data_IF_591950307926
#
_entry.id   IF_591950307926
#
_cell.length_a   1.000
_cell.length_b   1.000
_cell.length_c   1.000
_cell.angle_alpha   90.00
_cell.angle_beta   90.00
_cell.angle_gamma   90.00
#
_symmetry.space_group_name_H-M   'P 1'
#
loop_
_entity.id
_entity.type
_entity.pdbx_description
1 polymer ?
#
# COMPACT_ATOMS: atom_id res chain seq x y z
N UNK A 1 2.88 9.17 17.69
CA UNK A 1 1.21 8.35 17.66
C UNK A 1 1.45 7.38 16.65
N UNK A 2 1.54 6.10 16.77
CA UNK A 2 1.33 5.19 15.72
C UNK A 2 0.80 5.26 14.25
N UNK A 3 1.41 5.03 13.30
CA UNK A 3 1.33 4.44 12.17
C UNK A 3 -0.63 4.38 11.82
N UNK A 4 -1.30 3.48 12.25
CA UNK A 4 -1.97 2.41 12.09
C UNK A 4 -3.39 3.92 12.94
N UNK A 5 -2.79 4.94 13.74
CA UNK A 5 -3.97 5.53 14.85
C UNK A 5 -3.78 6.80 13.85
N UNK A 6 -3.28 7.29 12.94
CA UNK A 6 -3.62 8.63 12.43
C UNK A 6 -5.01 7.94 11.54
N UNK A 7 -5.33 7.25 10.92
CA UNK A 7 -6.25 6.75 10.34
C UNK A 7 -7.87 6.69 11.16
N UNK A 8 -7.85 5.81 12.12
CA UNK A 8 -8.68 6.06 13.36
C UNK A 8 -8.86 7.11 14.54
N UNK A 9 -7.85 7.70 14.73
CA UNK A 9 -8.36 8.94 15.54
C UNK A 9 -8.70 9.95 14.91
N UNK A 10 -9.58 10.33 15.20
CA UNK A 10 -10.41 11.33 14.90
C UNK A 10 -9.75 13.03 15.06
N UNK A 11 -8.94 13.01 15.89
CA UNK A 11 -8.19 14.35 15.98
C UNK A 11 -6.77 13.90 16.52
N UNK A 12 -6.26 14.09 15.15
CA UNK A 12 -4.39 14.38 15.14
C UNK A 12 -3.98 14.74 14.49
N UNK A 13 -2.70 14.61 15.00
CA UNK A 13 -1.42 15.87 14.22
C UNK A 13 -1.24 15.92 12.68
N UNK A 14 -1.28 14.92 12.15
CA UNK A 14 -1.03 14.36 10.93
C UNK A 14 -2.12 14.36 9.76
N UNK A 15 -3.84 14.61 10.12
CA UNK A 15 -4.62 14.63 9.15
C UNK A 15 -4.68 16.40 9.07
N UNK A 16 -4.51 16.60 8.15
CA UNK A 16 -4.83 17.84 7.75
C UNK A 16 -6.21 18.59 6.85
N UNK A 17 -6.81 17.67 6.28
CA UNK A 17 -8.21 17.61 5.94
C UNK A 17 -8.52 15.91 5.51
N UNK A 18 -9.70 15.76 5.73
CA UNK A 18 -9.96 14.16 5.65
C UNK A 18 -11.90 14.32 5.96
N UNK A 19 -11.96 13.04 4.74
CA UNK A 19 -13.93 12.43 5.20
C UNK A 19 -13.38 12.03 6.38
N UNK A 20 -14.47 12.42 7.11
CA UNK A 20 -15.03 11.69 8.55
C UNK A 20 -16.18 11.37 8.08
N UNK A 21 -16.80 9.75 8.56
CA UNK A 21 -18.13 9.62 8.71
C UNK A 21 -18.35 9.19 10.16
N UNK A 22 -19.55 8.82 10.46
CA UNK A 22 -20.40 7.92 11.41
C UNK A 22 -19.34 6.84 12.00
N UNK A 23 -19.02 6.34 13.15
CA UNK A 23 -18.00 5.40 13.76
C UNK A 23 -19.06 4.19 12.66
N UNK A 24 -18.27 3.38 12.89
CA UNK A 24 -18.81 2.29 12.00
C UNK A 24 -17.91 1.16 11.85
N UNK A 25 -18.32 -0.41 11.19
CA UNK A 25 -17.29 -0.95 10.97
C UNK A 25 -16.65 -1.46 9.68
N UNK A 26 -17.73 -0.39 9.02
CA UNK A 26 -17.95 -0.78 7.31
C UNK A 26 -16.08 -0.75 6.72
N UNK A 27 -15.91 -0.60 7.19
CA UNK A 27 -14.03 -0.45 6.32
C UNK A 27 -13.59 -1.85 6.84
N UNK A 28 -13.22 -2.15 7.59
CA UNK A 28 -13.18 -3.23 8.39
C UNK A 28 -14.01 -5.04 7.43
N UNK A 29 -15.56 -4.63 7.40
CA UNK A 29 -16.06 -5.36 6.92
C UNK A 29 -15.49 -5.35 5.32
N UNK A 30 -15.81 -4.27 4.82
CA UNK A 30 -15.11 -4.55 3.22
C UNK A 30 -14.05 -4.76 3.09
N UNK A 31 -13.30 -4.98 3.93
CA UNK A 31 -11.67 -5.27 3.26
C UNK A 31 -10.98 -5.96 4.03
N UNK A 32 -11.44 -6.79 5.24
CA UNK A 32 -10.82 -7.93 6.38
C UNK A 32 -10.97 -9.25 5.18
N UNK A 33 -10.12 -9.71 5.64
CA UNK A 33 -9.95 -11.62 5.05
C UNK A 33 -11.11 -11.95 5.06
N UNK A 34 -11.53 -12.77 4.06
CA UNK A 34 -12.91 -12.97 4.01
C UNK A 34 -13.47 -14.43 4.91
N UNK A 35 -12.55 -15.02 5.50
CA UNK A 35 -12.59 -16.06 7.07
C UNK A 35 -13.03 -15.36 7.75
N UNK A 36 -13.26 -14.04 8.41
CA UNK A 36 -14.01 -13.74 9.25
C UNK A 36 -15.57 -13.29 9.26
N UNK A 37 -16.43 -14.16 9.92
CA UNK A 37 -18.01 -14.23 9.08
C UNK A 37 -18.74 -13.51 10.36
N UNK A 38 -18.44 -13.82 11.66
CA UNK A 38 -19.11 -13.33 13.01
C UNK A 38 -18.65 -12.28 13.37
N UNK A 39 -20.04 -11.17 14.23
CA UNK A 39 -20.78 -11.09 13.67
C UNK A 39 -21.42 -10.31 12.72
N UNK A 40 -20.49 -10.07 11.88
CA UNK A 40 -20.44 -9.33 10.32
C UNK A 40 -19.62 -9.87 9.29
N UNK A 41 -19.88 -10.31 8.13
CA UNK A 41 -19.33 -10.72 7.37
C UNK A 41 -18.17 -9.79 6.70
N UNK A 42 -16.65 -10.24 6.18
CA UNK A 42 -15.84 -9.33 6.05
C UNK A 42 -15.64 -9.96 4.30
N UNK A 43 -15.33 -8.82 3.58
CA UNK A 43 -15.75 -9.25 2.17
C UNK A 43 -14.43 -9.30 1.59
N UNK A 44 -12.79 -8.80 1.77
CA UNK A 44 -11.86 -9.24 1.59
C UNK A 44 -11.51 -8.24 0.09
N UNK A 45 -11.85 -6.86 -0.16
CA UNK A 45 -12.57 -6.94 -1.77
C UNK A 45 -11.26 -6.03 -2.56
N UNK A 46 -10.07 -6.18 -1.69
CA UNK A 46 -8.32 -5.56 -1.95
C UNK A 46 -7.23 -6.97 -1.70
N UNK A 47 -7.02 -7.11 -2.88
CA UNK A 47 -5.52 -7.72 -3.12
C UNK A 47 -4.27 -6.76 -3.09
N UNK A 48 -3.61 -6.64 -2.69
CA UNK A 48 -2.23 -5.67 -2.58
C UNK A 48 -1.50 -6.47 -3.35
N UNK A 49 -0.37 -6.42 -3.84
CA UNK A 49 0.51 -7.00 -5.01
C UNK A 49 1.50 -7.56 -4.29
N UNK A 50 2.03 -9.03 -4.60
CA UNK A 50 3.98 -8.63 -3.96
C UNK A 50 4.85 -7.55 -4.42
N UNK A 51 4.14 -7.13 -5.58
CA UNK A 51 5.49 -5.92 -5.92
C UNK A 51 5.20 -4.71 -4.96
N UNK A 52 4.16 -4.53 -4.26
CA UNK A 52 4.13 -3.48 -3.10
C UNK A 52 4.84 -4.21 -1.89
N UNK A 53 4.84 -5.49 -1.79
CA UNK A 53 5.30 -6.02 -0.62
C UNK A 53 7.08 -6.02 -0.71
N UNK A 54 7.25 -6.10 -1.65
CA UNK A 54 8.74 -5.91 -2.17
C UNK A 54 9.41 -4.51 -2.11
N UNK A 55 8.31 -3.28 -2.23
CA UNK A 55 8.80 -1.79 -2.11
C UNK A 55 9.26 -1.32 -0.48
N UNK A 56 8.61 -2.35 -0.04
CA UNK A 56 9.11 -1.90 1.76
C UNK A 56 10.61 -2.29 2.08
N UNK A 57 10.95 -1.40 2.79
CA UNK A 57 12.72 -1.71 3.10
C UNK A 57 12.62 -2.70 4.29
N UNK A 58 13.90 -2.99 4.47
CA UNK A 58 14.15 -3.93 5.87
C UNK A 58 14.02 -2.20 7.15
N UNK A 59 14.03 -2.70 8.28
CA UNK A 59 13.40 -2.46 9.52
C UNK A 59 14.43 -0.98 9.59
N UNK A 60 15.96 -1.49 8.77
CA UNK A 60 16.60 -0.61 9.00
C UNK A 60 16.72 0.73 7.88
N UNK A 61 16.01 0.57 6.76
CA UNK A 61 15.71 0.80 5.97
C UNK A 61 16.27 1.30 5.02
N UNK A 62 17.32 -0.35 4.90
CA UNK A 62 17.94 -0.24 3.51
C UNK A 62 17.20 -0.85 2.04
N UNK A 63 17.23 -1.09 1.16
CA UNK A 63 16.33 -1.49 0.38
C UNK A 63 16.32 -3.27 0.55
N UNK A 64 15.09 -3.95 0.09
CA UNK A 64 14.70 -5.02 0.37
C UNK A 64 15.37 -6.41 -0.35
N UNK A 65 16.39 -6.95 -0.46
CA UNK A 65 16.73 -7.88 -1.29
C UNK A 65 16.86 -9.32 -0.89
N UNK A 66 15.72 -9.89 0.01
CA UNK A 66 15.77 -10.70 0.84
C UNK A 66 14.86 -12.29 -0.27
N UNK A 67 14.22 -13.00 0.13
CA UNK A 67 13.68 -14.30 0.19
C UNK A 67 12.07 -13.74 -0.80
N UNK A 68 11.59 -13.90 -1.44
CA UNK A 68 10.17 -13.80 -1.50
C UNK A 68 9.25 -15.31 -1.65
N UNK A 69 9.83 -16.03 -1.25
CA UNK A 69 8.99 -17.43 -1.26
C UNK A 69 8.94 -18.22 -0.36
N UNK A 70 9.12 -17.63 0.79
CA UNK A 70 9.00 -18.15 2.13
C UNK A 70 8.36 -17.34 3.12
N UNK A 71 8.22 -17.33 4.50
CA UNK A 71 7.78 -16.70 5.16
C UNK A 71 8.62 -15.38 5.59
N UNK A 72 9.79 -16.10 5.82
CA UNK A 72 10.51 -14.45 6.60
C UNK A 72 10.96 -13.77 5.77
N UNK A 73 10.20 -13.42 4.36
CA UNK A 73 9.98 -12.43 3.75
C UNK A 73 9.42 -11.17 4.24
N UNK A 74 9.04 -11.77 5.55
CA UNK A 74 8.20 -10.89 6.37
C UNK A 74 8.55 -10.28 8.13
N UNK A 75 9.84 -10.59 8.17
CA UNK A 75 10.94 -10.78 9.19
C UNK A 75 12.08 -9.16 9.17
N UNK A 76 11.98 -8.52 9.80
CA UNK A 76 12.86 -7.32 9.96
C UNK A 76 12.59 -6.45 8.91
N UNK A 77 10.93 -6.24 8.42
CA UNK A 77 10.88 -5.45 7.37
C UNK A 77 10.14 -3.78 8.00
N UNK A 78 10.15 -2.68 6.71
CA UNK A 78 9.20 -1.66 7.48
C UNK A 78 8.28 -1.98 8.41
N UNK A 79 8.07 -1.43 9.38
CA UNK A 79 6.69 -1.60 10.29
C UNK A 79 5.23 -1.67 9.89
N UNK A 80 5.56 -0.55 8.43
CA UNK A 80 4.15 0.09 7.27
C UNK A 80 3.41 -1.35 6.77
N UNK A 81 4.45 -2.23 7.09
CA UNK A 81 3.92 -3.31 5.96
C UNK A 81 3.04 -4.07 6.73
N UNK A 82 2.92 -4.40 7.72
CA UNK A 82 2.30 -4.98 8.51
C UNK A 82 0.91 -4.61 9.42
N UNK A 83 1.51 -2.89 9.20
CA UNK A 83 -0.03 -2.01 9.77
C UNK A 83 -0.89 -2.16 8.44
N UNK A 84 -0.20 -1.79 7.34
CA UNK A 84 -0.63 -1.28 5.32
C UNK A 84 -1.64 -3.06 5.33
N UNK A 85 -1.30 -4.02 5.59
CA UNK A 85 -1.26 -5.66 4.51
C UNK A 85 -1.56 -6.66 5.99
N UNK A 86 -2.37 -7.18 5.59
CA UNK A 86 -2.58 -8.71 6.27
C UNK A 86 -2.02 -9.81 4.81
N UNK A 87 -0.91 -10.63 5.61
CA UNK A 87 -0.67 -11.80 5.16
C UNK A 87 -0.72 -13.11 5.70
N UNK A 88 -0.43 -14.36 5.43
CA UNK A 88 -0.70 -15.17 6.43
C UNK A 88 -0.27 -14.94 7.56
N UNK A 89 -0.48 -15.89 8.64
CA UNK A 89 -0.21 -16.12 10.06
C UNK A 89 -0.08 -14.21 10.89
N UNK A 90 -0.84 -13.42 10.32
CA UNK A 90 -1.02 -12.09 11.09
C UNK A 90 -2.58 -12.47 11.76
N UNK A 91 -2.10 -12.12 13.79
CA UNK A 91 -3.15 -12.16 14.32
C UNK A 91 -4.21 -11.31 13.83
N UNK A 92 -5.62 -11.97 13.90
CA UNK A 92 -6.70 -10.75 13.87
C UNK A 92 -8.09 -11.44 14.04
N UNK A 93 -8.90 -10.47 14.74
CA UNK A 93 -10.12 -11.31 15.63
C UNK A 93 -9.79 -12.85 16.37
N UNK A 94 -8.77 -12.70 17.12
CA UNK A 94 -8.57 -14.19 17.82
C UNK A 94 -7.96 -15.41 17.17
N UNK A 95 -7.91 -15.28 15.84
CA UNK A 95 -7.10 -16.41 14.81
C UNK A 95 -6.13 -15.92 14.03
N UNK A 96 -4.82 -16.40 13.72
CA UNK A 96 -4.02 -16.19 12.42
C UNK A 96 -4.73 -15.94 11.02
N UNK A 97 -4.49 -15.24 10.25
CA UNK A 97 -5.01 -15.16 8.79
C UNK A 97 -4.50 -16.38 8.22
N UNK A 98 -5.15 -17.12 7.10
CA UNK A 98 -5.17 -18.16 6.55
C UNK A 98 -5.26 -18.03 5.34
N UNK A 99 -4.12 -17.08 4.63
CA UNK A 99 -4.37 -16.65 2.80
C UNK A 99 -3.60 -18.49 2.48
N UNK A 100 -3.33 -19.02 2.62
CA UNK A 100 -3.07 -20.47 2.21
C UNK A 100 -4.19 -21.11 1.34
N UNK A 101 -3.63 -21.99 -0.01
CA UNK A 101 -5.10 -22.99 -0.50
C UNK A 101 -5.48 -23.36 0.38
N UNK A 102 -7.04 -23.37 0.37
CA UNK A 102 -7.75 -24.16 1.40
C UNK A 102 -7.95 -23.40 2.84
N UNK A 103 -7.25 -22.39 3.02
CA UNK A 103 -7.54 -22.05 4.44
C UNK A 103 -9.00 -21.21 4.34
N UNK A 104 -9.01 -20.91 5.65
CA UNK A 104 -10.15 -20.07 5.90
C UNK A 104 -10.42 -18.79 5.02
N UNK A 105 -9.19 -18.05 5.23
CA UNK A 105 -9.29 -16.69 4.20
C UNK A 105 -8.85 -16.65 2.97
N UNK A 106 -8.81 -17.83 2.03
CA UNK A 106 -8.81 -18.11 0.72
C UNK A 106 -9.13 -19.74 0.60
N UNK A 107 -10.49 -19.93 0.93
CA UNK A 107 -11.16 -21.02 0.61
C UNK A 107 -11.08 -22.12 -0.82
N UNK A 108 -10.52 -21.55 -1.42
CA UNK A 108 -10.72 -22.44 -3.02
C UNK A 108 -11.74 -22.52 -4.03
N UNK A 109 -12.94 -21.62 -2.84
CA UNK A 109 -14.10 -22.04 -3.34
C UNK A 109 -15.05 -21.35 -4.73
N UNK A 110 -15.20 -22.23 -5.86
CA UNK A 110 -16.21 -21.64 -6.58
C UNK A 110 -17.20 -20.44 -6.13
N UNK A 111 -17.13 -18.80 -7.28
CA UNK A 111 -18.03 -18.11 -7.13
C UNK A 111 -17.50 -17.07 -5.53
N UNK A 112 -16.60 -17.55 -4.77
CA UNK A 112 -17.13 -17.01 -3.52
C UNK A 112 -15.69 -15.56 -3.78
N UNK A 113 -15.45 -14.52 -3.34
CA UNK A 113 -14.60 -13.61 -2.99
C UNK A 113 -13.61 -14.18 -2.26
N UNK A 114 -12.44 -14.00 -2.68
CA UNK A 114 -11.09 -13.92 -1.81
C UNK A 114 -9.78 -13.52 -2.66
N UNK A 115 -9.06 -13.47 -1.63
CA UNK A 115 -6.95 -12.85 -2.42
C UNK A 115 -7.21 -13.24 -3.59
N UNK A 116 -6.39 -12.47 -4.56
CA UNK A 116 -6.17 -13.53 -5.61
C UNK A 116 -4.36 -13.14 -5.22
N UNK A 117 -3.67 -12.30 -4.56
CA UNK A 117 -2.49 -12.37 -4.21
C UNK A 117 -1.81 -12.82 -3.05
N UNK A 118 -2.87 -13.57 -1.67
CA UNK A 118 -2.60 -14.03 -0.68
C UNK A 118 -2.06 -12.72 -0.02
N UNK A 119 -2.61 -11.66 0.07
CA UNK A 119 -2.78 -10.38 0.75
C UNK A 119 -3.97 -10.00 0.28
N UNK A 120 -4.58 -9.08 1.92
CA UNK A 120 -5.48 -8.39 2.01
C UNK A 120 -5.21 -7.13 2.74
N UNK A 121 -6.01 -5.71 2.46
CA UNK A 121 -5.40 -4.15 2.78
C UNK A 121 -6.10 -4.41 4.11
N UNK A 122 -5.10 -3.88 5.08
CA UNK A 122 -5.12 -3.46 6.92
C UNK A 122 -5.38 -1.87 6.81
N UNK A 123 -5.03 -1.29 5.92
CA UNK A 123 -5.27 0.16 6.28
C UNK A 123 -6.17 0.77 6.24
N UNK A 124 -6.43 1.87 7.10
CA UNK A 124 -7.45 2.56 7.78
C UNK A 124 -8.44 1.52 8.51
N UNK A 125 -8.34 0.23 8.77
CA UNK A 125 -8.62 -0.44 10.21
C UNK A 125 -7.92 -0.16 11.58
N UNK A 126 -8.67 -0.26 12.68
CA UNK A 126 -8.35 0.00 13.67
C UNK A 126 -7.92 -1.45 14.11
N UNK A 127 -6.74 -1.40 14.94
CA UNK A 127 -6.39 -3.01 15.44
C UNK A 127 -7.33 -3.89 16.20
N UNK A 128 -7.73 -5.08 15.61
CA UNK A 128 -8.28 -5.70 16.52
C UNK A 128 -7.30 -7.36 16.28
N UNK A 129 -6.63 -7.55 16.31
CA UNK A 129 -5.38 -8.62 16.72
C UNK A 129 -5.58 -9.31 18.31
N UNK A 130 -6.67 -8.55 19.06
CA UNK A 130 -7.31 -9.09 20.19
C UNK A 130 -8.32 -9.35 20.53
N UNK A 131 -9.20 -8.87 19.70
CA UNK A 131 -10.24 -8.44 20.12
C UNK A 131 -11.17 -10.29 19.04
N UNK A 132 -12.52 -10.39 19.55
CA UNK A 132 -13.44 -11.43 18.78
C UNK A 132 -14.18 -10.85 18.03
N UNK A 133 -14.58 -9.73 17.99
CA UNK A 133 -15.40 -9.02 17.06
C UNK A 133 -15.43 -7.21 16.37
N UNK A 134 -15.48 -7.41 15.82
CA UNK A 134 -15.15 -5.86 15.46
C UNK A 134 -16.02 -4.82 16.44
N UNK A 135 -16.05 -3.46 16.65
CA UNK A 135 -16.67 -2.68 17.03
C UNK A 135 -16.69 -1.21 16.33
N UNK A 136 -17.77 -0.70 16.48
CA UNK A 136 -17.88 0.76 15.46
C UNK A 136 -16.51 1.75 16.13
N UNK A 137 -15.41 1.72 14.50
CA UNK A 137 -14.25 3.03 14.81
C UNK A 137 -14.49 4.16 14.00
N UNK A 138 -13.89 5.27 14.37
CA UNK A 138 -13.92 6.62 13.67
C UNK A 138 -12.67 6.08 12.32
N UNK A 139 -13.33 6.81 11.38
CA UNK A 139 -12.25 6.33 9.92
C UNK A 139 -12.34 7.55 9.24
N UNK A 140 -10.91 8.05 9.39
CA UNK A 140 -10.41 9.56 8.63
C UNK A 140 -10.32 9.16 7.76
N UNK A 141 -10.71 9.11 6.42
CA UNK A 141 -10.04 8.92 4.74
C UNK A 141 -9.14 10.48 5.31
N UNK A 142 -7.97 10.34 4.81
CA UNK A 142 -7.21 11.53 4.54
C UNK A 142 -7.44 12.29 2.58
N UNK A 143 -7.62 13.27 2.36
CA UNK A 143 -7.58 14.26 1.95
C UNK A 143 -5.90 14.59 1.53
N UNK A 144 -5.65 15.34 2.54
CA UNK A 144 -4.48 15.92 2.95
C UNK A 144 -3.94 15.73 4.59
N UNK A 145 -2.53 15.33 4.16
CA UNK A 145 -2.02 14.78 5.41
C UNK A 145 -0.43 15.15 5.56
N UNK A 146 0.34 15.53 6.28
CA UNK A 146 1.33 16.35 7.31
C UNK A 146 2.58 15.27 6.24
N UNK A 147 2.34 14.12 6.42
CA UNK A 147 3.50 13.32 5.86
C UNK A 147 3.41 13.23 4.43
N UNK A 148 2.40 13.87 3.99
CA UNK A 148 2.44 14.14 2.12
C UNK A 148 3.31 15.32 2.12
N UNK A 149 3.00 16.33 2.89
CA UNK A 149 3.62 18.06 2.75
C UNK A 149 5.25 17.75 2.56
N UNK A 150 5.41 16.65 3.78
CA UNK A 150 7.21 16.33 3.62
C UNK A 150 7.56 15.81 2.68
N UNK A 151 6.84 14.88 2.38
CA UNK A 151 6.76 14.10 0.75
C UNK A 151 7.05 15.14 -0.49
N UNK A 152 6.09 16.09 -0.69
CA UNK A 152 6.04 16.80 -1.51
C UNK A 152 7.39 17.94 -1.43
N UNK A 153 7.62 18.45 0.02
CA UNK A 153 8.83 19.01 -0.03
C UNK A 153 10.21 18.37 -0.26
N UNK A 154 10.19 17.36 0.07
CA UNK A 154 11.43 16.75 -0.13
C UNK A 154 11.87 16.20 -1.77
N UNK A 155 10.21 15.93 -2.89
CA UNK A 155 10.48 16.11 -3.98
C UNK A 155 10.86 17.13 -4.87
N UNK A 156 10.10 18.34 -4.20
CA UNK A 156 10.56 19.92 -5.00
C UNK A 156 12.57 20.06 -4.66
N UNK A 157 12.83 19.45 -3.33
CA UNK A 157 13.90 20.01 -2.59
C UNK A 157 14.96 19.21 -3.16
N UNK A 158 14.54 18.04 -3.67
CA UNK A 158 15.53 17.10 -4.46
C UNK A 158 15.76 17.49 -5.74
N UNK A 159 14.61 17.47 -6.68
CA UNK A 159 14.40 18.41 -8.26
C UNK A 159 15.29 19.63 -8.08
N UNK A 160 15.59 20.64 -7.50
CA UNK A 160 16.29 21.66 -7.11
C UNK A 160 17.67 21.47 -6.59
N UNK A 161 18.63 20.41 -6.35
CA UNK A 161 19.41 19.91 -6.34
C UNK A 161 19.46 20.01 -4.83
N UNK A 162 19.01 20.49 -4.01
CA UNK A 162 18.97 20.34 -2.24
C UNK A 162 18.93 18.97 -1.92
N UNK A 163 19.64 18.21 -1.70
CA UNK A 163 19.56 16.98 -1.88
C UNK A 163 19.57 16.58 -0.27
N UNK A 164 20.53 17.23 0.65
CA UNK A 164 20.53 16.74 2.29
C UNK A 164 19.40 17.40 3.05
N UNK A 165 18.78 18.56 2.19
CA UNK A 165 17.38 18.91 2.90
C UNK A 165 16.21 17.84 2.57
N UNK A 166 16.55 17.41 1.35
CA UNK A 166 15.50 16.64 1.10
C UNK A 166 15.29 15.30 1.91
N UNK A 167 16.36 14.55 2.23
CA UNK A 167 17.07 13.73 3.36
C UNK A 167 16.32 13.45 4.44
N UNK A 168 16.53 15.04 4.80
CA UNK A 168 16.29 15.57 6.33
C UNK A 168 14.67 15.19 6.67
N UNK A 169 13.54 15.40 5.16
CA UNK A 169 12.01 15.12 5.54
C UNK A 169 11.96 13.84 5.45
N UNK A 170 12.87 12.88 4.39
CA UNK A 170 12.31 11.61 4.61
C UNK A 170 12.97 10.91 6.05
N UNK A 171 13.95 11.56 6.24
CA UNK A 171 14.42 10.77 7.57
C UNK A 171 13.02 10.84 9.09
N UNK A 172 12.25 12.37 9.06
CA UNK A 172 11.38 12.47 9.77
C UNK A 172 9.74 11.53 9.36
N UNK A 173 9.75 11.01 8.48
CA UNK A 173 9.16 10.21 7.92
C UNK A 173 9.24 8.69 8.23
N UNK A 174 10.59 7.90 8.00
CA UNK A 174 10.78 7.05 8.28
C UNK A 174 11.03 6.79 9.81
N UNK A 175 11.05 8.09 10.30
CA UNK A 175 11.53 7.41 12.22
C UNK A 175 9.79 7.79 12.64
N UNK A 176 9.33 8.31 11.89
CA UNK A 176 7.34 7.99 12.61
C UNK A 176 7.14 6.83 12.40
N UNK A 177 7.80 5.83 11.14
CA UNK A 177 7.43 4.96 11.02
C UNK A 177 7.48 3.72 11.54
N UNK A 178 8.95 4.15 12.50
CA UNK A 178 9.23 2.97 13.36
C UNK A 178 10.70 2.22 12.30
N UNK A 179 11.01 2.98 11.33
CA UNK A 179 11.91 2.77 10.75
C UNK A 179 13.58 3.04 11.86
N UNK A 180 14.67 2.01 12.03
CA UNK A 180 15.60 2.12 12.87
C UNK A 180 16.63 3.02 12.12
N UNK A 181 17.16 3.94 12.92
CA UNK A 181 18.07 5.05 12.27
C UNK A 181 18.99 4.10 11.65
N UNK A 182 19.56 3.09 12.34
CA UNK A 182 20.93 2.40 11.24
C UNK A 182 22.17 4.10 11.74
N UNK A 183 23.13 3.54 10.38
CA UNK A 183 24.57 4.61 10.86
C UNK A 183 23.99 5.79 10.53
N UNK A 184 24.52 6.89 11.34
CA UNK A 184 24.83 8.17 11.30
C UNK A 184 22.92 8.91 11.47
N UNK A 185 22.42 8.19 11.98
CA UNK A 185 20.71 8.64 12.25
C UNK A 185 19.79 8.79 10.50
N UNK A 186 20.31 8.11 9.38
CA UNK A 186 19.72 8.38 8.41
C UNK A 186 18.95 7.65 7.59
N UNK A 187 18.76 6.48 8.59
CA UNK A 187 17.74 5.23 8.29
C UNK A 187 17.54 4.57 6.80
N UNK A 188 18.58 4.22 6.44
CA UNK A 188 18.78 3.66 5.18
C UNK A 188 19.26 4.35 3.93
N UNK A 189 19.41 5.86 4.60
CA UNK A 189 20.16 6.08 3.34
C UNK A 189 21.35 6.56 3.50
N UNK A 190 22.40 6.39 2.32
CA UNK A 190 23.50 6.46 2.25
C UNK A 190 24.19 8.05 2.45
N UNK A 191 25.29 8.29 2.77
CA UNK A 191 25.63 9.48 2.71
C UNK A 191 26.11 9.77 1.29
N UNK A 192 25.83 10.69 0.73
CA UNK A 192 26.49 11.08 -0.25
C UNK A 192 25.95 10.58 -1.26
N UNK A 193 24.48 10.31 -1.14
CA UNK A 193 23.07 9.73 -2.37
C UNK A 193 23.03 10.98 -3.24
N UNK A 194 23.35 10.44 -5.01
CA UNK A 194 23.08 11.46 -5.19
C UNK A 194 21.45 11.90 -5.69
N UNK A 195 21.41 13.09 -6.57
CA UNK A 195 19.91 13.64 -6.77
C UNK A 195 18.80 12.41 -7.28
N UNK A 196 19.47 11.74 -8.30
CA UNK A 196 18.99 10.66 -9.11
C UNK A 196 18.56 9.45 -8.34
N UNK A 197 19.70 9.01 -7.16
CA UNK A 197 19.19 7.61 -6.18
C UNK A 197 18.31 8.35 -5.15
N UNK A 198 18.74 9.43 -4.77
CA UNK A 198 17.50 10.09 -4.05
C UNK A 198 16.12 10.46 -4.47
N UNK A 199 15.66 10.81 -5.68
CA UNK A 199 14.85 11.03 -6.74
C UNK A 199 13.45 9.64 -6.61
N UNK A 200 14.37 8.21 -7.01
CA UNK A 200 13.75 7.20 -6.98
C UNK A 200 13.34 6.37 -5.51
N UNK A 201 14.61 7.00 -4.26
CA UNK A 201 14.12 6.74 -3.02
C UNK A 201 12.93 7.65 -2.75
N UNK A 202 12.26 8.46 -2.96
CA UNK A 202 11.52 9.73 -2.32
C UNK A 202 10.06 8.75 -3.31
N UNK A 203 10.59 8.82 -4.53
CA UNK A 203 9.02 7.77 -5.17
C UNK A 203 8.90 6.30 -4.17
N UNK A 204 9.71 5.92 -4.18
CA UNK A 204 9.39 4.74 -3.25
C UNK A 204 8.98 5.06 -2.54
N UNK A 205 9.52 5.71 -1.52
CA UNK A 205 9.02 6.39 -0.04
C UNK A 205 7.68 6.58 0.08
N UNK A 206 6.93 7.54 -1.18
CA UNK A 206 6.02 7.90 -0.99
C UNK A 206 4.67 6.99 -1.62
N UNK A 207 4.91 5.93 -2.77
CA UNK A 207 4.40 4.82 -2.87
C UNK A 207 4.29 3.89 -1.37
N UNK A 208 5.27 3.89 -0.40
CA UNK A 208 4.91 3.03 0.68
C UNK A 208 3.95 3.85 1.88
N UNK A 209 4.24 5.00 2.03
CA UNK A 209 3.64 5.73 3.01
C UNK A 209 2.33 6.56 2.18
N UNK A 210 1.72 6.52 0.68
CA UNK A 210 0.68 7.02 0.58
C UNK A 210 0.10 5.99 -0.30
N UNK A 211 0.14 4.30 -0.35
CA UNK A 211 -0.81 3.22 -0.88
C UNK A 211 -1.50 2.96 -0.02
N UNK A 212 -3.14 3.36 -1.17
CA UNK A 212 -4.18 2.91 -1.13
C UNK A 212 -5.20 4.40 -0.58
N UNK A 213 -4.42 5.50 -0.71
CA UNK A 213 -4.57 6.71 -0.39
C UNK A 213 -4.79 7.68 -2.02
N UNK A 214 -5.31 6.55 -2.85
CA UNK A 214 -5.42 7.73 -4.36
C UNK A 214 -4.64 8.44 -4.93
N UNK A 215 -3.05 8.22 -4.45
CA UNK A 215 -2.01 9.06 -5.02
C UNK A 215 -1.24 8.19 -5.90
N UNK A 216 -1.28 6.70 -6.14
CA UNK A 216 0.19 6.16 -7.33
C UNK A 216 -0.98 6.41 -8.84
N UNK A 217 -1.78 6.36 -8.83
CA UNK A 217 -2.49 6.86 -10.06
C UNK A 217 -1.77 8.09 -10.55
N UNK A 218 -2.17 8.98 -10.08
CA UNK A 218 -1.45 10.38 -10.29
C UNK A 218 -0.19 10.42 -10.14
N UNK A 219 0.68 10.06 -9.33
CA UNK A 219 2.25 9.86 -9.57
C UNK A 219 3.01 9.28 -10.20
N UNK A 220 2.35 8.10 -11.07
CA UNK A 220 2.98 7.39 -11.77
C UNK A 220 2.63 8.23 -13.39
N UNK A 221 1.40 9.12 -13.75
CA UNK A 221 1.14 9.65 -14.67
C UNK A 221 2.33 10.99 -14.89
N UNK A 222 2.27 11.79 -13.40
CA UNK A 222 2.73 13.19 -13.61
C UNK A 222 4.27 13.03 -13.49
N UNK A 223 5.39 11.82 -13.38
CA UNK A 223 6.04 11.26 -13.37
C UNK A 223 6.82 11.14 -14.45
N UNK A 224 5.82 10.56 -15.81
CA UNK A 224 5.47 10.09 -17.13
C UNK A 224 6.48 8.58 -16.56
N UNK A 225 5.99 7.35 -15.86
CA UNK A 225 6.39 6.69 -15.76
C UNK A 225 5.84 5.14 -15.75
N UNK A 226 4.57 5.07 -16.63
CA UNK A 226 3.56 4.49 -16.96
C UNK A 226 4.06 3.26 -17.22
N UNK A 227 5.51 3.58 -17.87
CA UNK A 227 5.63 2.01 -18.35
C UNK A 227 6.57 0.73 -17.12
N UNK A 228 6.28 1.46 -15.99
CA UNK A 228 6.28 0.82 -14.82
C UNK A 228 5.01 -0.07 -14.21
N UNK A 229 3.88 0.31 -14.98
CA UNK A 229 2.80 -0.08 -14.57
C UNK A 229 2.59 -1.80 -15.64
N UNK A 230 3.58 -2.03 -17.05
CA UNK A 230 3.81 -2.97 -17.47
C UNK A 230 4.30 -3.97 -17.11
N UNK A 231 3.65 -5.01 -17.50
CA UNK A 231 4.17 -6.62 -16.88
C UNK A 231 3.11 -7.55 -15.93
N UNK A 232 4.12 -8.02 -14.76
CA UNK A 232 2.99 -8.94 -14.30
C UNK A 232 3.02 -8.45 -12.85
N UNK A 233 1.88 -8.33 -12.33
CA UNK A 233 1.06 -8.12 -11.09
C UNK A 233 1.55 -9.22 -10.43
N UNK A 234 2.20 -9.35 -9.33
CA UNK A 234 2.03 -10.78 -8.70
C UNK A 234 2.09 -10.94 -7.47
N UNK A 235 1.16 -11.83 -6.58
CA UNK A 235 1.21 -12.80 -5.89
C UNK A 235 2.00 -13.89 -5.44
N UNK A 236 1.06 -14.59 -4.25
CA UNK A 236 1.74 -15.50 -3.41
C UNK A 236 0.93 -16.33 -4.01
N UNK A 237 1.18 -18.11 -3.91
CA UNK A 237 0.39 -19.24 -4.05
C UNK A 237 0.99 -20.11 -2.84
N UNK A 238 0.35 -19.86 -1.77
CA UNK A 238 1.01 -20.36 -0.27
C UNK A 238 -0.12 -22.22 -0.15
N UNK A 239 0.84 -23.19 -0.02
CA UNK A 239 0.10 -24.65 0.28
C UNK A 239 0.88 -24.61 1.73
N UNK A 240 0.12 -25.55 2.13
CA UNK A 240 0.62 -26.27 3.67
C UNK A 240 0.56 -27.71 3.27
N UNK A 241 1.50 -28.52 3.92
CA UNK A 241 1.91 -29.35 3.99
C UNK A 241 2.30 -29.74 5.97
N UNK A 242 1.33 -30.13 6.33
CA UNK A 242 1.19 -29.89 8.26
C UNK A 242 0.82 -29.46 8.75
N UNK A 243 2.66 -28.55 9.16
CA UNK A 243 2.45 -27.89 10.24
C UNK A 243 3.34 -26.66 9.16
N UNK A 244 3.99 -26.86 8.23
CA UNK A 244 4.53 -26.37 7.50
C UNK A 244 4.02 -25.35 5.87
N UNK A 245 4.89 -24.08 5.32
CA UNK A 245 4.13 -23.72 4.44
C UNK A 245 5.00 -23.09 3.56
N UNK A 246 4.29 -23.57 2.53
CA UNK A 246 5.52 -23.12 0.85
C UNK A 246 5.12 -22.32 0.10
N UNK A 247 5.85 -21.67 -0.21
CA UNK A 247 5.40 -19.78 -1.06
C UNK A 247 5.89 -19.91 -2.22
N UNK A 248 5.13 -19.92 -3.25
CA UNK A 248 5.07 -19.90 -5.05
C UNK A 248 5.01 -18.66 -5.40
N UNK A 249 5.98 -17.36 -5.91
CA UNK A 249 5.47 -16.65 -6.76
C UNK A 249 4.36 -16.59 -7.79
N UNK A 250 3.23 -16.11 -7.79
CA UNK A 250 2.28 -16.17 -8.92
C UNK A 250 2.05 -14.87 -9.78
N UNK A 251 1.95 -15.00 -10.91
CA UNK A 251 1.28 -13.57 -11.95
C UNK A 251 -0.47 -13.65 -11.68
N UNK A 252 -0.64 -13.14 -11.33
CA UNK A 252 -2.31 -12.35 -11.08
C UNK A 252 -2.76 -11.90 -12.25
N UNK A 253 -2.13 -11.16 -12.72
CA UNK A 253 -2.50 -10.16 -13.94
C UNK A 253 -1.45 -9.83 -14.74
N UNK A 254 -1.38 -9.63 -15.89
CA UNK A 254 -0.33 -9.00 -17.19
C UNK A 254 -1.28 -7.68 -17.15
N UNK A 255 -0.47 -6.56 -16.73
CA UNK A 255 -0.77 -5.52 -17.38
C UNK A 255 0.10 -4.83 -18.79
N UNK A 256 -0.83 -4.00 -19.48
CA UNK A 256 -0.12 -2.94 -20.61
C UNK A 256 -0.03 -1.65 -20.62
N UNK A 257 1.02 -0.84 -20.40
CA UNK A 257 1.03 0.75 -20.82
C UNK A 257 0.98 1.15 -21.90
N UNK A 258 0.33 2.24 -22.78
CA UNK A 258 0.32 2.86 -23.81
C UNK A 258 0.74 4.23 -23.49
N UNK A 259 1.37 5.21 -23.86
CA UNK A 259 1.62 6.78 -23.65
C UNK A 259 -0.22 7.23 -23.71
N UNK A 260 -1.27 6.75 -24.53
CA UNK A 260 -2.02 7.41 -24.19
C UNK A 260 -3.02 7.30 -23.13
N UNK A 261 -2.56 6.19 -21.95
CA UNK A 261 -3.08 6.40 -20.88
C UNK A 261 -2.08 7.16 -19.58
N UNK A 262 -1.91 7.89 -20.16
CA UNK A 262 -1.21 9.25 -19.77
C UNK A 262 -2.50 10.22 -19.52
N UNK A 263 -3.30 10.03 -20.19
CA UNK A 263 -4.90 11.11 -20.45
C UNK A 263 -6.15 10.31 -20.57
N UNK A 264 -6.97 10.55 -19.73
CA UNK A 264 -8.27 10.01 -20.07
C UNK A 264 -9.12 10.45 -21.01
N UNK A 265 -9.23 9.27 -21.85
CA UNK A 265 -10.26 9.73 -23.19
C UNK A 265 -11.51 10.92 -22.58
N UNK A 266 -12.05 11.94 -23.34
CA UNK A 266 -13.32 12.58 -23.20
C UNK A 266 -14.18 11.28 -23.33
N UNK A 267 -15.06 11.44 -22.67
CA UNK A 267 -16.68 10.67 -22.99
C UNK A 267 -17.17 10.82 -24.29
N UNK A 268 -17.11 9.66 -24.98
CA UNK A 268 -17.35 9.83 -26.97
C UNK A 268 -18.97 10.72 -26.57
N UNK A 269 -19.88 11.04 -25.64
CA UNK A 269 -20.91 11.24 -25.86
C UNK A 269 -20.92 13.25 -25.83
N UNK A 270 -19.91 13.45 -25.00
CA UNK A 270 -19.63 14.75 -25.00
C UNK A 270 -18.99 15.44 -26.46
N UNK A 271 -17.93 14.44 -26.89
CA UNK A 271 -17.74 14.91 -28.45
C UNK A 271 -18.39 14.26 -29.60
N UNK A 272 -19.62 13.87 -29.11
CA UNK A 272 -20.54 14.26 -30.61
C UNK A 272 -21.21 15.21 -29.87
N UNK A 273 -21.51 15.72 -28.43
CA UNK A 273 -22.59 17.08 -28.57
C UNK A 273 -22.08 18.29 -28.87
N UNK A 274 -20.48 18.48 -28.72
CA UNK A 274 -19.61 19.64 -29.26
C UNK A 274 -18.67 19.19 -30.09
N UNK A 275 -18.66 19.79 -31.30
CA UNK A 275 -17.67 19.22 -32.47
C UNK A 275 -16.83 20.18 -31.94
N UNK A 276 -16.51 21.15 -31.44
CA UNK A 276 -15.55 22.05 -31.02
C UNK A 276 -14.08 21.19 -29.58
N UNK A 277 -14.86 20.21 -29.47
CA UNK A 277 -13.90 19.18 -28.15
C UNK A 277 -12.92 18.34 -29.51
N UNK A 278 -11.78 18.97 -29.18
CA UNK A 278 -11.08 17.87 -29.52
C UNK A 278 -10.48 16.85 -28.86
N UNK A 279 -10.61 15.22 -29.17
CA UNK A 279 -10.05 14.23 -28.12
C UNK A 279 -8.61 14.19 -27.68
N UNK A 280 -7.99 13.66 -26.40
CA UNK A 280 -6.98 13.72 -26.24
C UNK A 280 -6.49 12.33 -27.05
N UNK A 281 -4.95 12.73 -27.05
CA UNK A 281 -4.05 12.07 -28.09
C UNK A 281 -4.07 10.33 -27.81
N UNK A 282 -4.45 9.26 -29.18
CA UNK A 282 -4.44 7.74 -28.91
C UNK A 282 -6.15 7.46 -28.33
N UNK A 283 -6.24 8.73 -28.55
CA UNK A 283 -8.01 7.73 -28.44
C UNK A 283 -9.35 8.67 -29.64
N UNK A 284 -9.98 8.06 -30.36
CA UNK A 284 -10.67 8.44 -31.30
C UNK A 284 -12.21 8.29 -31.02
#
# INVERSE_FOLDING_TARGET
>A
TAYSAVFTTKINTDIIFSKQSANSTTIENANAPVGYVAPTTSNGRTSPTQNLVNAFPNLNGLAYTGTQTDATQYDNRDPRLKSILFYNTVAWLGRPVQTFEGGLDKPNQAFKTQTRTSYYLRKFMSDFSTSTTYSNQSHNFPYFRFAEVLLNYAEALNEVNRVEDAVKQIVLIRARAGITAGTGNRYGINAGITQAQLRDLIRNERRIELCFEEHRFFDVRRWKLGLVLTGSLQGLKITQSGTAFNYELQNVTDNVFSDKYYHMPIPYSEMTKNTKLLQNEGYY
#
